data_IF_991515862315
#
_entry.id   IF_991515862315
#
_cell.length_a   1.000
_cell.length_b   1.000
_cell.length_c   1.000
_cell.angle_alpha   90.00
_cell.angle_beta   90.00
_cell.angle_gamma   90.00
#
_symmetry.space_group_name_H-M   'P 1'
#
loop_
_entity.id
_entity.type
_entity.pdbx_description
1 polymer ?
#
# COMPACT_ATOMS: atom_id res chain seq x y z
N UNK A 1 36.19 12.03 9.48
CA UNK A 1 35.32 11.17 8.37
C UNK A 1 34.07 11.35 8.89
N UNK A 2 33.22 11.83 8.53
CA UNK A 2 31.41 11.56 8.92
C UNK A 2 30.86 10.01 8.27
N UNK A 3 30.61 9.62 9.08
CA UNK A 3 29.85 8.41 8.74
C UNK A 3 28.63 8.39 7.68
N UNK A 4 28.77 8.44 7.04
CA UNK A 4 27.85 8.54 5.88
C UNK A 4 27.25 7.05 5.91
N UNK A 5 25.92 7.22 6.39
CA UNK A 5 24.99 6.30 7.08
C UNK A 5 23.92 5.64 6.09
N UNK A 6 23.76 4.54 5.52
CA UNK A 6 23.19 4.08 4.28
C UNK A 6 21.81 4.71 4.09
N UNK A 7 21.56 5.00 3.27
CA UNK A 7 20.43 5.77 2.82
C UNK A 7 19.06 4.88 3.68
N UNK A 8 17.86 5.05 3.84
CA UNK A 8 16.80 4.56 4.27
C UNK A 8 16.11 3.63 3.01
N UNK A 9 15.52 2.60 3.51
CA UNK A 9 14.88 2.11 2.51
C UNK A 9 13.28 1.90 2.39
N UNK A 10 12.27 1.88 1.88
CA UNK A 10 11.03 1.85 1.74
C UNK A 10 10.49 1.02 1.01
N UNK A 11 9.64 0.00 0.99
CA UNK A 11 8.76 -1.07 0.34
C UNK A 11 7.44 -0.10 0.12
N UNK A 12 7.20 0.27 -1.29
CA UNK A 12 5.62 0.95 -1.22
C UNK A 12 4.75 -0.13 -2.10
N UNK A 13 3.45 -0.09 -1.76
CA UNK A 13 2.58 -1.48 -2.15
C UNK A 13 1.85 -0.17 -2.62
N UNK A 14 1.27 -0.65 -3.51
CA UNK A 14 0.26 -0.24 -3.82
C UNK A 14 -0.24 -0.13 -5.29
N UNK A 15 -1.20 0.69 -6.10
CA UNK A 15 -1.39 0.35 -7.64
C UNK A 15 -0.65 1.29 -8.68
N UNK A 16 -0.11 1.42 -9.68
CA UNK A 16 0.56 2.34 -10.38
C UNK A 16 -0.56 2.04 -11.99
N UNK A 17 -0.42 3.80 -12.06
CA UNK A 17 -1.52 4.02 -12.94
C UNK A 17 -0.44 4.70 -14.18
N UNK A 18 -0.26 4.26 -15.63
CA UNK A 18 0.03 4.56 -16.42
C UNK A 18 0.01 6.38 -16.72
N UNK A 19 -0.83 6.94 -16.84
CA UNK A 19 -1.48 8.17 -17.14
C UNK A 19 -2.11 8.97 -15.78
N UNK A 20 -1.43 10.36 -15.20
CA UNK A 20 -1.90 11.13 -14.18
C UNK A 20 -0.38 10.47 -13.23
N UNK A 21 -0.82 11.34 -11.80
CA UNK A 21 0.26 10.97 -11.01
C UNK A 21 -0.44 10.46 -9.72
N UNK A 22 -0.85 9.47 -9.01
CA UNK A 22 -1.06 8.77 -8.51
C UNK A 22 -0.94 7.97 -7.44
N UNK A 23 -1.06 7.08 -6.44
CA UNK A 23 -0.42 5.75 -6.16
C UNK A 23 1.17 5.71 -5.83
N UNK A 24 1.90 4.82 -6.94
CA UNK A 24 3.00 4.66 -6.86
C UNK A 24 3.81 5.80 -7.96
N UNK A 25 3.15 5.99 -8.42
CA UNK A 25 3.75 7.47 -8.91
C UNK A 25 4.02 8.49 -9.03
N UNK A 26 3.31 8.92 -7.28
CA UNK A 26 3.27 9.99 -6.70
C UNK A 26 4.52 9.53 -5.40
N UNK A 27 4.30 8.21 -4.61
CA UNK A 27 4.81 8.30 -3.59
C UNK A 27 6.23 8.00 -3.88
N UNK A 28 6.40 7.23 -4.83
CA UNK A 28 8.06 7.04 -5.21
C UNK A 28 8.79 8.42 -5.33
N UNK A 29 8.43 9.43 -6.21
CA UNK A 29 9.32 10.29 -6.31
C UNK A 29 9.75 11.11 -5.14
N UNK A 30 8.22 11.13 -3.92
CA UNK A 30 8.46 11.85 -2.70
C UNK A 30 8.91 11.21 -2.03
N UNK A 31 9.13 10.07 -1.77
CA UNK A 31 10.33 9.28 -1.01
C UNK A 31 11.40 9.46 -1.44
N UNK A 32 11.55 9.37 -2.88
CA UNK A 32 13.40 9.42 -3.35
C UNK A 32 13.80 11.15 -3.06
N UNK A 33 12.70 12.04 -3.43
CA UNK A 33 13.02 13.26 -2.79
C UNK A 33 13.52 13.23 -1.38
N UNK A 34 12.66 12.81 -0.25
CA UNK A 34 13.00 12.64 0.45
C UNK A 34 14.38 11.83 1.17
N UNK A 35 14.86 11.13 0.32
CA UNK A 35 16.28 10.38 0.31
C UNK A 35 16.35 9.21 0.92
N UNK A 36 14.87 8.89 0.40
CA UNK A 36 14.77 7.14 0.77
C UNK A 36 14.70 6.35 -0.06
N UNK A 37 15.39 5.57 -0.43
CA UNK A 37 15.62 4.33 -1.35
C UNK A 37 14.24 3.32 -1.55
N UNK A 38 13.31 3.81 -2.60
CA UNK A 38 11.96 3.10 -2.71
C UNK A 38 11.38 1.90 -3.54
N UNK A 39 11.64 0.87 -3.00
CA UNK A 39 11.16 -0.54 -3.80
C UNK A 39 9.76 -0.11 -4.01
N UNK A 40 9.04 -0.87 -5.41
CA UNK A 40 7.41 -0.86 -6.11
C UNK A 40 7.09 -2.14 -5.38
N UNK A 41 5.76 -2.34 -5.15
CA UNK A 41 5.13 -3.29 -5.10
C UNK A 41 3.71 -3.12 -5.58
N UNK A 42 4.02 -3.08 -7.10
CA UNK A 42 2.51 -2.79 -7.71
C UNK A 42 1.24 -3.83 -7.64
N UNK A 43 -0.08 -3.58 -6.67
CA UNK A 43 -1.17 -4.53 -6.53
C UNK A 43 -1.81 -4.72 -7.98
N UNK A 44 -2.01 -3.54 -8.83
CA UNK A 44 -2.59 -3.25 -9.71
C UNK A 44 -2.23 -2.52 -11.30
N UNK A 45 -2.19 -2.72 -12.27
CA UNK A 45 -1.71 -2.06 -13.21
C UNK A 45 -2.77 -1.12 -14.00
N UNK A 46 -2.86 0.20 -13.88
CA UNK A 46 -4.58 0.92 -14.58
C UNK A 46 -3.56 1.53 -15.61
N UNK A 47 -4.09 1.84 -17.12
CA UNK A 47 -3.91 2.84 -17.79
C UNK A 47 -3.82 4.05 -17.21
N UNK A 48 -4.56 4.50 -16.75
CA UNK A 48 -4.74 6.50 -16.23
C UNK A 48 -5.66 5.62 -14.43
N UNK A 49 -5.14 7.08 -13.91
CA UNK A 49 -5.75 6.66 -12.68
C UNK A 49 -7.57 7.31 -13.05
N UNK A 50 -8.30 6.76 -11.38
CA UNK A 50 -9.65 6.41 -11.51
C UNK A 50 -10.54 7.81 -11.57
N UNK A 51 -9.94 8.86 -12.12
CA UNK A 51 -10.57 10.42 -11.91
C UNK A 51 -11.43 9.83 -13.24
N UNK A 52 -10.47 9.62 -14.59
CA UNK A 52 -10.82 9.82 -15.82
C UNK A 52 -12.32 8.70 -15.78
N UNK A 53 -13.26 8.99 -16.89
CA UNK A 53 -14.49 8.25 -17.23
C UNK A 53 -14.27 6.52 -17.25
N UNK A 54 -12.92 5.96 -17.59
CA UNK A 54 -12.32 4.67 -17.64
C UNK A 54 -11.56 4.29 -17.67
N UNK A 55 -11.12 3.29 -17.24
CA UNK A 55 -9.58 2.77 -17.20
C UNK A 55 -9.65 1.08 -17.36
N UNK A 56 -8.63 0.89 -18.39
CA UNK A 56 -8.12 -0.46 -18.31
C UNK A 56 -7.02 -0.93 -17.31
N UNK A 57 -7.44 -2.02 -16.04
CA UNK A 57 -6.78 -2.94 -14.97
C UNK A 57 -6.27 -4.20 -15.62
N UNK A 58 -5.39 -3.92 -15.12
CA UNK A 58 -4.61 -5.41 -14.82
C UNK A 58 -4.30 -5.63 -13.55
N UNK A 59 -4.61 -6.94 -13.17
CA UNK A 59 -4.45 -7.62 -11.96
C UNK A 59 -3.15 -7.64 -11.63
N UNK A 60 -2.72 -7.53 -10.75
CA UNK A 60 -1.18 -8.32 -9.85
C UNK A 60 -1.42 -9.36 -9.04
N UNK A 61 -2.48 -9.57 -8.40
CA UNK A 61 -2.50 -10.24 -7.13
C UNK A 61 -1.57 -11.48 -7.01
N UNK A 62 -1.44 -12.60 -7.99
CA UNK A 62 -0.79 -13.41 -8.39
C UNK A 62 0.40 -13.36 -8.76
N UNK A 63 1.01 -11.86 -9.07
CA UNK A 63 2.59 -11.57 -9.02
C UNK A 63 3.27 -11.41 -7.98
N UNK A 64 2.42 -10.74 -6.33
CA UNK A 64 3.13 -9.94 -5.22
C UNK A 64 3.92 -11.31 -4.36
N UNK A 65 3.32 -11.93 -4.08
CA UNK A 65 3.90 -12.77 -3.31
C UNK A 65 4.98 -13.54 -3.60
N UNK A 66 5.11 -14.06 -5.04
CA UNK A 66 6.36 -14.62 -6.08
C UNK A 66 7.56 -13.78 -5.95
N UNK A 67 6.89 -12.07 -5.98
CA UNK A 67 7.78 -11.23 -6.25
C UNK A 67 8.70 -11.26 -4.47
N UNK A 68 7.79 -10.88 -3.72
CA UNK A 68 7.97 -10.58 -2.63
C UNK A 68 9.03 -12.13 -1.96
N UNK A 69 8.88 -13.20 -2.42
CA UNK A 69 9.33 -14.33 -2.36
C UNK A 69 11.15 -14.48 -2.64
N UNK A 70 10.89 -13.99 -3.78
CA UNK A 70 12.33 -13.38 -4.14
C UNK A 70 13.32 -12.53 -3.68
N UNK A 71 12.57 -11.59 -3.30
CA UNK A 71 13.61 -10.39 -2.46
C UNK A 71 13.99 -11.20 -0.75
N UNK A 72 12.60 -11.58 -0.18
CA UNK A 72 13.06 -13.00 0.95
C UNK A 72 14.53 -13.49 0.83
N UNK A 73 14.14 -14.55 -0.50
CA UNK A 73 15.77 -15.51 -1.07
C UNK A 73 17.01 -14.76 -0.82
N UNK A 74 17.07 -13.07 -1.07
CA UNK A 74 17.72 -12.32 -1.43
C UNK A 74 18.45 -11.99 0.04
N UNK A 75 17.39 -12.09 1.05
CA UNK A 75 18.10 -11.18 2.57
C UNK A 75 17.07 -10.12 2.40
N UNK A 76 16.40 -9.54 1.72
CA UNK A 76 15.72 -7.99 1.36
C UNK A 76 14.88 -8.24 2.61
N UNK A 77 15.46 -6.81 3.46
CA UNK A 77 14.69 -6.34 4.69
C UNK A 77 14.68 -5.01 4.35
N UNK A 78 13.09 -4.12 4.70
CA UNK A 78 12.80 -2.61 4.47
C UNK A 78 12.72 -2.03 5.64
N UNK A 79 13.36 -0.70 5.94
CA UNK A 79 13.29 0.17 7.04
C UNK A 79 11.61 0.65 7.31
N UNK A 80 11.00 0.65 5.76
CA UNK A 80 9.46 0.72 5.98
C UNK A 80 9.10 0.21 5.01
N UNK A 81 7.57 0.16 5.30
CA UNK A 81 6.66 -0.83 4.65
C UNK A 81 5.73 0.64 4.53
N UNK A 82 5.19 0.71 3.24
CA UNK A 82 3.92 1.60 3.00
C UNK A 82 3.12 1.00 2.13
N UNK A 83 1.95 0.74 2.36
CA UNK A 83 0.71 0.62 2.02
C UNK A 83 -0.74 1.40 1.81
N UNK A 84 -0.75 1.23 0.59
CA UNK A 84 -1.85 2.06 0.11
C UNK A 84 -3.13 1.08 -0.65
N UNK A 85 -3.46 1.63 -1.64
CA UNK A 85 -4.75 0.67 -2.40
C UNK A 85 -4.17 -0.74 -2.68
N UNK A 86 -5.40 -1.61 -2.19
CA UNK A 86 -5.72 -2.83 -2.67
C UNK A 86 -7.00 -2.99 -3.27
N UNK A 87 -6.72 -4.29 -4.26
CA UNK A 87 -8.27 -4.24 -5.37
C UNK A 87 -8.85 -5.25 -4.79
N UNK A 88 -8.38 -6.04 -3.83
CA UNK A 88 -9.20 -7.05 -3.05
C UNK A 88 -9.12 -8.04 -1.55
N UNK A 89 -9.94 -8.46 -1.18
CA UNK A 89 -9.23 -9.42 0.47
C UNK A 89 -8.17 -10.16 -0.23
N UNK A 90 -7.86 -11.06 -1.31
CA UNK A 90 -6.53 -11.41 -1.00
C UNK A 90 -5.62 -10.74 -1.34
N UNK A 91 -5.66 -9.62 -1.47
CA UNK A 91 -4.22 -8.77 -1.53
C UNK A 91 -3.94 -8.28 -0.03
N UNK A 92 -5.11 -8.09 0.60
CA UNK A 92 -4.82 -7.90 2.27
C UNK A 92 -4.32 -9.31 2.59
N UNK A 93 -4.71 -10.30 2.24
CA UNK A 93 -4.23 -11.36 2.87
C UNK A 93 -2.71 -11.66 2.60
N UNK A 94 -2.68 -11.27 1.37
CA UNK A 94 -0.85 -11.57 0.74
C UNK A 94 -0.18 -10.50 1.36
N UNK A 95 -0.62 -8.93 1.63
CA UNK A 95 0.39 -7.72 2.14
C UNK A 95 0.74 -8.00 3.63
N UNK A 96 -0.45 -8.66 4.26
CA UNK A 96 -0.11 -9.60 5.52
C UNK A 96 1.05 -10.27 5.85
N UNK A 97 1.10 -11.02 4.42
CA UNK A 97 2.22 -11.94 4.51
C UNK A 97 3.84 -11.74 3.94
N UNK A 98 3.78 -10.06 3.29
CA UNK A 98 4.54 -9.71 2.83
C UNK A 98 5.45 -8.91 3.96
N UNK A 99 4.02 -8.21 4.60
CA UNK A 99 4.72 -7.36 5.87
C UNK A 99 5.40 -8.27 6.86
N UNK A 100 5.18 -9.42 7.35
CA UNK A 100 5.91 -10.34 8.26
C UNK A 100 6.77 -10.84 7.52
N UNK A 101 7.13 -11.14 6.56
CA UNK A 101 8.37 -11.84 5.55
C UNK A 101 9.27 -10.58 5.60
N UNK A 102 8.83 -9.55 5.47
CA UNK A 102 10.52 -8.22 4.66
C UNK A 102 10.66 -7.64 5.78
N UNK A 103 9.70 -7.73 7.08
CA UNK A 103 9.99 -6.85 8.25
C UNK A 103 11.07 -7.36 8.56
N UNK A 104 11.87 -6.50 9.47
CA UNK A 104 12.91 -6.13 10.66
C UNK A 104 12.28 -5.87 11.88
N UNK A 105 12.65 -5.88 13.52
CA UNK A 105 11.85 -5.48 14.50
C UNK A 105 11.82 -3.62 14.32
N UNK A 106 12.87 -3.14 13.59
CA UNK A 106 13.02 -1.63 13.49
C UNK A 106 11.85 -0.84 12.04
N UNK A 107 11.66 -1.98 11.33
CA UNK A 107 10.76 -1.70 10.16
C UNK A 107 9.64 -1.04 10.49
N UNK A 108 8.87 0.34 9.83
CA UNK A 108 8.05 1.01 10.55
C UNK A 108 6.96 0.55 9.50
N UNK A 109 5.90 0.04 9.54
CA UNK A 109 4.77 -0.05 8.76
C UNK A 109 3.73 0.91 8.88
N UNK A 110 3.63 1.42 7.77
CA UNK A 110 2.16 2.72 7.84
C UNK A 110 1.56 2.23 6.66
N UNK A 111 0.10 1.57 7.28
CA UNK A 111 -1.08 1.72 5.90
C UNK A 111 -1.76 3.19 5.65
N UNK A 112 -2.60 3.07 4.14
CA UNK A 112 -3.08 4.14 4.20
C UNK A 112 -4.38 2.99 4.01
N UNK A 113 -5.90 3.32 4.52
CA UNK A 113 -6.68 2.05 3.94
C UNK A 113 -7.28 2.63 3.32
N UNK A 114 -7.28 3.19 1.97
CA UNK A 114 -8.07 3.16 0.92
C UNK A 114 -9.06 2.50 0.47
N UNK A 115 -10.51 2.90 1.15
CA UNK A 115 -11.76 2.76 0.56
C UNK A 115 -12.85 3.86 0.20
N UNK A 116 -12.42 4.71 0.76
CA UNK A 116 -13.22 5.79 0.10
C UNK A 116 -13.11 7.34 0.04
N UNK A 117 -13.82 7.90 0.17
CA UNK A 117 -13.58 9.50 0.08
C UNK A 117 -15.07 10.29 -0.11
N UNK A 118 -15.11 11.40 0.94
CA UNK A 118 -16.26 12.35 0.80
C UNK A 118 -17.65 11.62 1.67
N UNK A 119 -17.58 10.48 2.41
CA UNK A 119 -18.47 9.93 2.97
C UNK A 119 -18.74 8.71 2.29
N UNK A 120 -18.63 8.59 1.51
CA UNK A 120 -18.18 7.54 0.11
C UNK A 120 -17.55 6.25 0.00
N UNK A 121 -17.91 4.85 0.03
CA UNK A 121 -17.24 3.87 -0.47
C UNK A 121 -16.89 4.13 -1.62
N UNK A 122 -15.53 3.30 -2.47
CA UNK A 122 -15.44 3.01 -3.47
C UNK A 122 -16.11 1.62 -3.71
N UNK A 123 -16.58 1.25 -5.10
CA UNK A 123 -17.98 0.49 -5.57
C UNK A 123 -17.12 -1.16 -5.56
N UNK A 124 -16.23 -1.22 -5.27
CA UNK A 124 -14.95 -1.95 -5.17
C UNK A 124 -14.86 -2.54 -3.62
N UNK A 125 -15.04 -1.96 -3.17
CA UNK A 125 -14.71 -2.24 -1.52
C UNK A 125 -16.11 -2.46 -0.97
N UNK A 126 -16.08 -4.10 -0.86
CA UNK A 126 -16.89 -5.03 0.02
C UNK A 126 -16.79 -5.09 1.51
N UNK A 127 -18.34 -4.99 2.58
CA UNK A 127 -17.65 -5.63 3.80
C UNK A 127 -16.61 -6.08 4.13
N UNK A 128 -16.32 -7.24 3.77
CA UNK A 128 -14.92 -8.36 3.29
C UNK A 128 -13.65 -7.55 3.33
N UNK A 129 -13.57 -6.52 2.35
CA UNK A 129 -12.91 -5.87 2.08
C UNK A 129 -12.02 -5.35 3.43
N UNK A 130 -12.85 -4.26 3.57
CA UNK A 130 -13.11 -2.99 4.89
C UNK A 130 -12.65 -4.03 5.76
N UNK A 131 -13.54 -4.95 6.16
CA UNK A 131 -12.91 -5.79 7.82
C UNK A 131 -11.32 -6.32 7.67
N UNK A 132 -11.16 -6.88 6.72
CA UNK A 132 -9.90 -6.98 6.19
C UNK A 132 -9.20 -5.82 6.06
N UNK A 133 -8.99 -4.63 5.58
CA UNK A 133 -8.58 -3.66 6.44
C UNK A 133 -8.12 -3.05 7.24
N UNK A 134 -9.24 -3.08 8.21
CA UNK A 134 -9.52 -3.14 9.18
C UNK A 134 -8.06 -3.75 10.47
N UNK A 135 -8.19 -5.16 9.80
CA UNK A 135 -6.92 -6.11 10.14
C UNK A 135 -5.41 -5.74 9.87
N UNK A 136 -5.73 -5.05 9.01
CA UNK A 136 -4.34 -5.00 8.00
C UNK A 136 -3.72 -3.72 8.82
N UNK A 137 -4.38 -2.90 8.84
CA UNK A 137 -3.93 -1.50 9.94
C UNK A 137 -4.04 -2.21 11.76
N UNK A 138 -4.41 -3.22 11.90
CA UNK A 138 -3.34 -3.58 13.29
C UNK A 138 -1.73 -4.11 13.38
N UNK A 139 -1.81 -4.05 12.53
CA UNK A 139 -0.11 -4.84 11.76
C UNK A 139 0.39 -3.21 11.86
N UNK A 140 -0.24 -2.35 11.66
CA UNK A 140 0.67 -0.68 11.80
C UNK A 140 1.15 -0.22 12.53
N UNK A 141 2.27 -0.02 12.43
CA UNK A 141 3.01 1.19 13.29
C UNK A 141 1.95 2.62 13.24
N UNK A 142 1.41 2.86 12.26
CA UNK A 142 0.82 4.08 11.73
C UNK A 142 -0.06 3.56 10.59
N UNK A 143 -1.29 4.28 10.81
CA UNK A 143 -2.50 4.65 10.11
C UNK A 143 -2.91 5.83 9.73
N UNK A 144 -3.36 6.12 8.58
CA UNK A 144 -3.67 7.70 7.72
C UNK A 144 -5.19 7.56 7.09
N UNK A 145 -5.79 7.06 7.87
CA UNK A 145 -7.31 7.00 7.05
C UNK A 145 -7.71 8.29 6.82
N UNK A 146 -8.73 8.59 5.89
CA UNK A 146 -9.85 9.75 5.99
C UNK A 146 -10.26 9.27 6.84
N UNK A 147 -11.82 10.43 7.07
CA UNK A 147 -13.09 10.54 8.24
C UNK A 147 -13.82 9.07 7.23
N UNK A 148 -13.47 9.08 5.99
CA UNK A 148 -14.73 7.97 5.39
C UNK A 148 -14.50 6.62 5.91
N UNK A 149 -12.91 6.59 5.67
CA UNK A 149 -12.30 5.09 6.16
C UNK A 149 -12.49 4.92 7.51
N UNK A 150 -12.14 6.12 8.49
CA UNK A 150 -12.12 5.84 9.31
C UNK A 150 -13.43 5.52 10.46
N UNK A 151 -14.43 5.93 9.77
CA UNK A 151 -16.40 5.90 9.71
C UNK A 151 -16.02 3.90 9.63
N UNK A 152 -15.60 3.79 8.48
CA UNK A 152 -16.01 2.67 7.73
C UNK A 152 -15.29 1.65 8.51
N UNK A 153 -14.03 1.72 8.88
CA UNK A 153 -13.89 0.58 10.07
C UNK A 153 -13.90 0.92 11.17
N UNK A 154 -14.72 1.76 11.93
CA UNK A 154 -15.75 1.60 13.20
C UNK A 154 -16.56 1.38 13.52
N UNK A 155 -17.68 1.53 12.05
CA UNK A 155 -18.91 1.49 11.92
C UNK A 155 -19.63 2.30 12.19
N UNK A 156 -19.31 3.61 12.21
CA UNK A 156 -19.52 5.10 12.17
C UNK A 156 -19.83 5.79 11.18
N UNK A 157 -21.33 5.87 10.62
CA UNK A 157 -21.58 6.51 9.70
C UNK A 157 -20.94 8.23 9.57
N UNK A 158 -20.09 8.71 8.54
CA UNK A 158 -19.91 9.61 8.76
C UNK A 158 -20.94 10.58 7.60
N UNK A 159 -21.14 11.90 8.21
CA UNK A 159 -22.18 12.57 7.72
C UNK A 159 -21.27 13.50 7.29
#
# INVERSE_FOLDING_TARGET
>A
MTDIKAPKTCLAIHDLAGLGKCSLTIAMPILSAAGVVTSLLPTSLFSNHTAFPSHHKTDLTDSMLPIAKKWQEFGIKFDSIYVGYLSDVKQVEIVSEIITMLRHEDTIVVVDPVMGDNGKLYRSITPEMAAGMKKLCQQADVIIPNLTEAGAMLGIEYK
#
